data_IF_026068893821
#
_entry.id   IF_026068893821
#
_cell.length_a   1.000
_cell.length_b   1.000
_cell.length_c   1.000
_cell.angle_alpha   90.00
_cell.angle_beta   90.00
_cell.angle_gamma   90.00
#
_symmetry.space_group_name_H-M   'P 1'
#
loop_
_entity.id
_entity.type
_entity.pdbx_description
1 polymer ?
#
# COMPACT_ATOMS: atom_id res chain seq x y z
N UNK A 1 -12.92 -13.92 -4.45
CA UNK A 1 -12.74 -13.89 -5.66
C UNK A 1 -11.93 -15.19 -6.20
N UNK A 2 -12.51 -15.47 -7.51
CA UNK A 2 -11.66 -16.57 -8.33
C UNK A 2 -10.41 -16.03 -8.41
N UNK A 3 -9.33 -17.38 -8.70
CA UNK A 3 -8.23 -17.15 -9.48
C UNK A 3 -7.92 -16.56 -10.28
N UNK A 4 -8.85 -16.58 -11.07
CA UNK A 4 -8.92 -16.49 -12.25
C UNK A 4 -9.04 -14.76 -12.91
N UNK A 5 -9.19 -13.80 -12.16
CA UNK A 5 -9.14 -12.30 -11.80
C UNK A 5 -8.33 -11.51 -11.77
N UNK A 6 -7.04 -12.42 -10.94
CA UNK A 6 -5.28 -12.16 -10.60
C UNK A 6 -4.83 -12.43 -11.82
N UNK A 7 -5.12 -13.26 -13.02
CA UNK A 7 -4.29 -13.90 -13.90
C UNK A 7 -3.85 -12.98 -15.10
N UNK A 8 -4.33 -11.98 -15.30
CA UNK A 8 -3.76 -10.80 -16.46
C UNK A 8 -2.52 -10.07 -15.70
N UNK A 9 -2.69 -9.72 -13.91
CA UNK A 9 -1.57 -9.26 -13.54
C UNK A 9 -0.25 -10.05 -13.27
N UNK A 10 -0.76 -11.90 -12.69
CA UNK A 10 -0.19 -12.64 -12.62
C UNK A 10 0.89 -12.69 -14.12
N UNK A 11 0.72 -12.51 -15.18
CA UNK A 11 0.73 -12.79 -16.24
C UNK A 11 2.16 -11.65 -16.36
N UNK A 12 1.41 -10.80 -16.22
CA UNK A 12 2.34 -9.25 -16.38
C UNK A 12 3.63 -9.17 -15.58
N UNK A 13 3.71 -9.50 -14.20
CA UNK A 13 4.64 -9.60 -13.20
C UNK A 13 5.26 -10.92 -13.81
N UNK A 14 4.88 -12.04 -13.94
CA UNK A 14 5.98 -12.98 -14.88
C UNK A 14 6.79 -12.35 -15.40
N UNK A 15 6.25 -11.96 -16.84
CA UNK A 15 6.98 -11.74 -18.29
C UNK A 15 7.65 -10.61 -17.90
N UNK A 16 7.43 -9.58 -17.05
CA UNK A 16 8.31 -8.40 -17.01
C UNK A 16 9.30 -8.95 -16.20
N UNK A 17 10.88 -8.64 -16.81
CA UNK A 17 11.97 -8.53 -15.93
C UNK A 17 12.54 -7.55 -15.02
N UNK A 18 12.04 -6.16 -15.13
CA UNK A 18 12.37 -4.76 -14.60
C UNK A 18 11.00 -4.34 -14.51
N UNK A 19 10.89 -4.15 -12.90
CA UNK A 19 9.58 -3.55 -12.44
C UNK A 19 9.69 -2.20 -11.60
N UNK A 20 9.37 -1.03 -11.69
CA UNK A 20 9.01 -0.18 -10.91
C UNK A 20 8.10 -0.33 -10.01
N UNK A 21 7.83 0.04 -9.13
CA UNK A 21 6.13 0.14 -8.29
C UNK A 21 6.59 1.41 -7.88
N UNK A 22 5.04 1.85 -7.82
CA UNK A 22 4.55 3.30 -7.11
C UNK A 22 3.60 2.76 -6.66
N UNK A 23 3.80 3.75 -5.02
CA UNK A 23 2.66 3.57 -4.57
C UNK A 23 2.18 4.91 -3.75
N UNK A 24 1.21 5.68 -3.43
CA UNK A 24 0.36 7.07 -3.44
C UNK A 24 1.36 8.27 -2.32
N UNK A 25 1.32 8.84 -2.87
CA UNK A 25 1.58 10.67 -2.13
C UNK A 25 1.04 10.12 -0.47
N UNK A 26 2.18 10.39 0.49
CA UNK A 26 1.46 10.38 2.10
C UNK A 26 1.48 8.97 2.25
N UNK A 27 2.16 7.59 2.14
CA UNK A 27 1.85 6.71 2.00
C UNK A 27 1.13 6.59 3.28
N UNK A 28 0.60 5.51 3.40
CA UNK A 28 0.42 4.58 4.91
C UNK A 28 1.08 3.35 4.86
N UNK A 29 0.46 2.56 6.30
CA UNK A 29 1.14 1.03 6.04
C UNK A 29 0.67 -0.07 5.16
N UNK A 30 -0.91 0.15 4.31
CA UNK A 30 -1.36 -0.74 3.31
C UNK A 30 -0.16 -0.56 2.43
N UNK A 31 -0.13 1.15 1.96
CA UNK A 31 1.06 1.35 0.32
C UNK A 31 2.06 1.00 0.70
N UNK A 32 2.83 1.35 2.09
CA UNK A 32 4.14 1.12 2.13
C UNK A 32 4.32 -0.53 2.22
N UNK A 33 3.54 -1.22 2.83
CA UNK A 33 3.34 -2.71 3.10
C UNK A 33 3.12 -3.48 1.50
N UNK A 34 1.81 -2.70 0.81
CA UNK A 34 1.76 -3.27 -0.41
C UNK A 34 3.32 -3.13 -1.34
N UNK A 35 4.08 -2.23 -1.19
CA UNK A 35 4.82 -1.93 -2.05
C UNK A 35 6.07 -2.80 -1.91
N UNK A 36 6.62 -2.63 -0.17
CA UNK A 36 7.75 -3.96 0.18
C UNK A 36 7.32 -5.33 0.18
N UNK A 37 6.24 -5.25 0.15
CA UNK A 37 5.83 -6.96 0.08
C UNK A 37 6.02 -7.17 -1.17
N UNK A 38 5.47 -6.74 -2.63
CA UNK A 38 5.68 -6.52 -3.84
C UNK A 38 6.97 -7.05 -4.29
N UNK A 39 7.91 -6.03 -3.45
CA UNK A 39 9.60 -5.77 -3.95
C UNK A 39 10.29 -7.10 -3.34
N UNK A 40 9.91 -7.38 -1.85
CA UNK A 40 10.94 -8.13 -1.83
C UNK A 40 10.33 -9.71 -1.88
N UNK A 41 9.13 -10.11 -2.29
CA UNK A 41 8.30 -10.99 -3.18
C UNK A 41 9.11 -11.40 -4.55
N UNK A 42 8.95 -10.16 -5.51
CA UNK A 42 9.73 -10.25 -6.76
C UNK A 42 11.02 -10.19 -6.91
N UNK A 43 12.01 -9.78 -6.23
CA UNK A 43 13.26 -9.91 -5.38
C UNK A 43 14.11 -11.33 -5.46
N UNK A 44 12.98 -11.74 -4.84
CA UNK A 44 13.25 -13.64 -4.48
C UNK A 44 13.16 -14.11 -5.65
N UNK A 45 12.28 -13.87 -7.40
CA UNK A 45 12.50 -14.75 -7.91
C UNK A 45 13.20 -13.64 -8.83
N UNK A 46 14.34 -13.43 -8.82
CA UNK A 46 15.61 -12.64 -9.22
C UNK A 46 15.33 -11.09 -10.34
N UNK A 47 14.02 -10.78 -9.99
CA UNK A 47 13.51 -9.80 -11.17
C UNK A 47 14.96 -7.83 -10.47
N UNK A 48 15.00 -7.79 -11.18
CA UNK A 48 14.60 -6.41 -11.51
C UNK A 48 13.95 -5.07 -10.40
N UNK A 49 13.74 -4.93 -9.71
CA UNK A 49 12.61 -3.88 -8.90
C UNK A 49 13.05 -2.60 -7.88
N UNK A 50 12.55 -1.84 -8.17
CA UNK A 50 12.71 -0.57 -7.25
C UNK A 50 11.13 -0.39 -7.05
N UNK A 51 11.41 0.45 -5.76
CA UNK A 51 9.91 1.39 -5.44
C UNK A 51 9.85 2.46 -4.90
N UNK A 52 8.64 3.70 -5.43
CA UNK A 52 9.09 4.79 -5.64
C UNK A 52 7.66 5.44 -5.05
N UNK A 53 7.97 6.61 -4.25
CA UNK A 53 6.84 7.63 -4.09
C UNK A 53 7.52 9.28 -4.62
N UNK A 54 6.05 9.45 -5.59
CA UNK A 54 6.11 10.47 -6.21
C UNK A 54 5.71 11.86 -5.54
N UNK A 55 6.63 12.29 -4.54
CA UNK A 55 6.71 13.41 -3.47
C UNK A 55 7.78 13.98 -2.82
N UNK A 56 7.74 15.15 -2.54
CA UNK A 56 9.15 15.78 -1.95
C UNK A 56 9.28 15.63 -0.12
N UNK A 57 8.22 14.89 0.39
CA UNK A 57 7.82 14.66 1.84
C UNK A 57 8.60 13.61 2.33
N UNK A 58 9.48 13.18 3.25
CA UNK A 58 10.21 12.04 3.66
C UNK A 58 8.81 10.96 4.22
N UNK A 59 8.81 9.70 4.26
CA UNK A 59 8.07 8.47 4.50
C UNK A 59 7.99 9.09 6.07
N UNK A 60 6.87 8.42 6.40
CA UNK A 60 6.35 8.84 8.11
C UNK A 60 7.44 7.61 8.55
N UNK A 61 8.34 8.18 10.06
CA UNK A 61 9.36 7.30 10.53
C UNK A 61 9.01 5.85 10.68
N UNK A 62 7.54 5.58 11.56
CA UNK A 62 7.09 4.66 11.79
C UNK A 62 6.42 3.72 10.65
N UNK A 63 6.66 4.05 9.45
CA UNK A 63 6.14 3.21 8.47
C UNK A 63 7.81 2.47 8.43
N UNK A 64 8.99 3.08 8.65
CA UNK A 64 10.30 2.42 8.20
C UNK A 64 10.48 1.05 8.97
N UNK A 65 9.30 0.54 10.39
CA UNK A 65 9.25 -0.75 10.79
C UNK A 65 9.07 -1.64 9.62
N UNK A 66 8.27 -1.46 9.01
CA UNK A 66 7.62 -2.16 8.13
C UNK A 66 8.85 -2.67 6.83
N UNK A 67 9.42 -4.07 7.16
CA UNK A 67 10.85 -4.66 6.45
C UNK A 67 10.54 -4.58 4.75
N UNK A 68 11.82 -3.52 4.24
CA UNK A 68 11.78 -3.31 2.83
C UNK A 68 11.39 -1.79 2.98
N UNK A 69 10.38 -1.09 3.78
CA UNK A 69 10.51 0.47 3.70
C UNK A 69 11.33 1.10 3.35
N UNK A 70 12.41 0.90 3.73
CA UNK A 70 14.03 1.36 3.40
C UNK A 70 14.49 1.53 2.44
N UNK A 71 13.63 0.55 1.49
CA UNK A 71 13.88 0.52 -0.04
C UNK A 71 12.98 1.04 -1.04
N UNK A 72 11.77 1.71 -0.71
CA UNK A 72 11.13 2.58 -0.48
C UNK A 72 11.56 4.09 -0.82
N UNK A 73 11.58 4.58 -1.71
CA UNK A 73 12.27 5.84 -2.43
C UNK A 73 11.62 7.09 -2.85
N UNK A 74 11.69 8.16 -2.31
CA UNK A 74 11.02 9.41 -2.28
C UNK A 74 11.51 10.53 -3.64
N UNK A 75 10.87 10.78 -4.71
CA UNK A 75 11.56 10.88 -5.88
C UNK A 75 10.39 11.98 -6.51
N UNK A 76 10.89 12.93 -7.11
CA UNK A 76 9.97 13.72 -7.89
C UNK A 76 10.24 13.60 -9.66
N UNK A 77 10.83 12.38 -9.53
CA UNK A 77 11.29 11.69 -10.76
C UNK A 77 11.20 10.26 -10.71
N UNK A 78 10.30 9.94 -12.54
CA UNK A 78 10.20 8.61 -12.01
C UNK A 78 11.02 8.02 -12.89
N UNK A 79 11.79 6.75 -11.78
CA UNK A 79 12.96 6.09 -12.58
C UNK A 79 12.01 5.08 -14.24
N UNK A 80 13.09 5.48 -15.32
CA UNK A 80 12.68 5.14 -16.19
C UNK A 80 13.28 3.58 -16.42
N UNK A 81 12.93 3.12 -17.58
CA UNK A 81 13.72 1.85 -18.37
C UNK A 81 13.26 0.57 -17.74
N UNK A 82 12.25 0.45 -16.90
CA UNK A 82 11.65 -0.59 -16.78
C UNK A 82 10.35 -1.22 -17.68
N UNK A 83 10.39 -2.40 -17.20
CA UNK A 83 9.85 -2.89 -18.37
C UNK A 83 7.95 -2.72 -17.75
N UNK A 84 7.73 -3.17 -16.84
CA UNK A 84 6.71 -2.70 -16.29
C UNK A 84 6.29 -1.86 -15.08
N UNK A 85 5.23 -0.99 -15.19
CA UNK A 85 5.02 -0.12 -13.92
C UNK A 85 3.86 -0.33 -13.15
N UNK A 86 3.88 -0.95 -11.73
CA UNK A 86 2.75 -1.16 -11.04
C UNK A 86 2.68 -0.17 -10.14
N UNK A 87 1.12 -0.01 -10.38
CA UNK A 87 1.11 1.16 -8.94
C UNK A 87 -0.40 0.32 -8.03
N UNK A 88 0.60 0.35 -6.61
CA UNK A 88 -0.16 -0.36 -5.42
C UNK A 88 -1.03 0.73 -4.55
N UNK A 89 -1.98 0.67 -4.19
CA UNK A 89 -2.89 1.78 -3.42
C UNK A 89 -3.23 2.61 -3.59
N UNK A 90 -3.32 2.94 -5.15
CA UNK A 90 -3.43 4.40 -5.51
C UNK A 90 -5.09 4.38 -5.80
N UNK A 91 -5.78 4.78 -5.04
CA UNK A 91 -7.26 4.76 -5.32
C UNK A 91 -7.87 6.22 -6.10
N UNK A 92 -6.54 6.85 -7.40
CA UNK A 92 -6.43 7.52 -8.42
C UNK A 92 -5.27 7.32 -9.09
N UNK A 93 -5.45 8.33 -10.37
CA UNK A 93 -4.18 8.22 -10.91
C UNK A 93 -3.36 9.81 -10.79
N UNK A 94 -3.87 10.37 -9.92
CA UNK A 94 -3.79 12.43 -9.45
C UNK A 94 -2.85 11.36 -7.60
N UNK A 95 -3.21 10.53 -7.16
CA UNK A 95 -2.75 9.74 -6.32
C UNK A 95 -1.16 9.44 -6.37
N UNK A 96 -0.56 9.18 -7.48
CA UNK A 96 0.58 8.94 -7.85
C UNK A 96 1.52 9.86 -7.83
N UNK A 97 1.05 11.37 -7.52
CA UNK A 97 1.66 12.56 -7.51
C UNK A 97 2.56 13.12 -8.45
N UNK A 98 3.89 13.43 -8.14
CA UNK A 98 4.87 13.96 -9.60
C UNK A 98 4.63 13.22 -10.63
N UNK A 99 4.20 11.82 -10.46
CA UNK A 99 4.27 10.36 -11.33
C UNK A 99 3.11 10.60 -12.39
N UNK A 100 2.07 10.93 -12.17
CA UNK A 100 0.85 11.42 -12.44
C UNK A 100 0.57 10.82 -14.20
N UNK A 101 1.27 12.37 -14.62
CA UNK A 101 1.36 12.69 -16.07
C UNK A 101 2.17 11.35 -16.86
N UNK A 102 3.58 11.04 -16.29
CA UNK A 102 4.10 9.64 -16.68
C UNK A 102 3.51 8.45 -16.65
N UNK A 103 2.78 7.99 -15.64
CA UNK A 103 1.93 6.66 -15.53
C UNK A 103 0.91 7.07 -16.17
N UNK A 104 0.31 7.97 -16.93
CA UNK A 104 -0.90 8.04 -17.62
C UNK A 104 -0.11 7.69 -19.33
N UNK A 105 0.23 7.82 -19.34
CA UNK A 105 1.57 8.24 -20.53
C UNK A 105 1.92 6.64 -20.49
N UNK A 106 2.36 5.95 -19.67
CA UNK A 106 3.08 4.44 -19.43
C UNK A 106 1.71 3.19 -19.88
N UNK A 107 0.66 3.92 -19.18
CA UNK A 107 -0.85 3.28 -19.82
C UNK A 107 -1.29 3.09 -20.60
N UNK A 108 -1.43 4.11 -21.72
CA UNK A 108 -0.96 4.06 -22.96
C UNK A 108 -0.64 3.34 -23.54
N UNK A 109 0.45 3.15 -23.60
CA UNK A 109 1.62 2.21 -23.92
C UNK A 109 1.73 1.05 -23.62
N UNK A 110 0.51 0.49 -22.46
CA UNK A 110 0.41 -0.98 -22.41
C UNK A 110 0.92 -1.26 -21.24
N UNK A 111 1.96 -0.48 -20.60
CA UNK A 111 3.26 -0.98 -19.50
C UNK A 111 2.74 -0.54 -18.03
N UNK A 112 1.08 -0.19 -17.56
CA UNK A 112 0.96 -0.14 -16.23
C UNK A 112 0.03 -1.48 -15.46
N UNK A 113 0.54 -1.77 -14.40
CA UNK A 113 -0.61 -2.65 -13.88
C UNK A 113 -1.21 -1.56 -12.66
N UNK A 114 -2.04 -1.60 -12.53
CA UNK A 114 -2.93 -1.33 -11.16
C UNK A 114 -3.47 -2.33 -10.56
N UNK A 115 -2.96 -2.03 -9.09
CA UNK A 115 -3.15 -2.76 -8.01
C UNK A 115 -3.95 -2.26 -6.98
N UNK A 116 -5.06 -2.42 -6.22
CA UNK A 116 -6.02 -1.76 -5.43
C UNK A 116 -7.28 -2.38 -5.16
N UNK A 117 -7.70 -1.94 -3.82
CA UNK A 117 -8.84 -2.38 -3.21
C UNK A 117 -9.91 -1.31 -3.25
N UNK A 118 -9.58 -0.10 -3.65
CA UNK A 118 -10.03 1.26 -3.42
C UNK A 118 -11.69 1.17 -4.22
N UNK A 119 -12.47 1.64 -3.87
CA UNK A 119 -13.92 1.74 -5.12
C UNK A 119 -14.06 3.25 -5.84
N UNK A 120 -13.16 4.20 -5.37
CA UNK A 120 -13.29 5.23 -5.97
C UNK A 120 -11.67 5.12 -7.16
N UNK A 121 -11.15 3.78 -7.47
CA UNK A 121 -10.36 3.45 -8.81
C UNK A 121 -11.09 3.13 -9.77
N UNK A 122 -10.76 4.39 -10.76
CA UNK A 122 -11.83 4.25 -11.31
C UNK A 122 -10.68 3.05 -13.25
N UNK A 123 -9.97 2.52 -12.63
CA UNK A 123 -9.12 1.31 -13.12
C UNK A 123 -7.89 1.94 -14.44
N UNK A 124 -7.25 3.04 -13.99
CA UNK A 124 -6.22 4.23 -14.44
C UNK A 124 -5.16 3.36 -15.41
N UNK A 125 -4.90 1.92 -15.14
CA UNK A 125 -3.43 1.00 -15.65
C UNK A 125 -4.18 0.76 -16.90
N UNK A 126 -3.13 0.11 -17.59
CA UNK A 126 -3.38 -0.91 -18.93
C UNK A 126 -3.90 -2.32 -18.16
N UNK A 127 -4.04 -2.60 -17.38
CA UNK A 127 -4.35 -3.75 -16.57
C UNK A 127 -4.67 -3.48 -15.28
N UNK A 128 -5.28 -3.98 -14.70
CA UNK A 128 -6.41 -3.26 -13.34
C UNK A 128 -7.06 -4.59 -12.78
N UNK A 129 -6.41 -4.50 -11.94
CA UNK A 129 -6.63 -5.60 -10.53
C UNK A 129 -7.12 -4.99 -9.21
N UNK A 130 -8.91 -4.39 -9.23
CA UNK A 130 -9.01 -3.59 -8.44
C UNK A 130 -10.49 -4.66 -7.73
N UNK A 131 -9.92 -4.46 -6.36
CA UNK A 131 -10.81 -5.79 -5.37
C UNK A 131 -11.41 -5.09 -4.52
N UNK A 132 -12.22 -3.96 -5.05
CA UNK A 132 -13.37 -3.53 -4.04
C UNK A 132 -13.62 -4.81 -2.32
N UNK A 133 -13.66 -5.92 -2.87
CA UNK A 133 -14.14 -7.07 -1.41
C UNK A 133 -13.21 -7.14 -0.96
N UNK A 134 -11.78 -7.02 -0.84
CA UNK A 134 -10.63 -7.06 -0.05
C UNK A 134 -10.59 -5.56 0.98
N UNK A 135 -10.09 -6.09 2.31
CA UNK A 135 -10.36 -5.27 3.39
C UNK A 135 -9.15 -4.21 2.97
N UNK A 136 -8.15 -4.74 2.32
CA UNK A 136 -6.74 -3.72 1.95
C UNK A 136 -6.27 -4.53 0.79
N UNK A 137 -4.98 -3.60 0.41
CA UNK A 137 -4.32 -3.68 -1.02
C UNK A 137 -3.56 -4.87 -0.21
N UNK A 138 -2.68 -4.89 0.85
CA UNK A 138 -2.09 -6.09 0.90
C UNK A 138 -2.57 -7.25 0.64
N UNK A 139 -3.96 -7.38 1.16
CA UNK A 139 -4.84 -8.56 1.00
C UNK A 139 -5.06 -8.99 -0.49
N UNK A 140 -5.32 -8.22 -1.06
CA UNK A 140 -5.21 -8.27 -3.09
C UNK A 140 -3.69 -9.30 -3.62
N UNK A 141 -2.93 -8.55 -2.82
CA UNK A 141 -1.23 -8.78 -3.33
C UNK A 141 -0.82 -9.94 -2.51
N UNK A 142 -1.92 -10.60 -1.39
CA UNK A 142 -1.56 -12.00 -0.49
C UNK A 142 -2.27 -12.80 -2.24
N UNK A 143 -3.48 -12.66 -2.41
CA UNK A 143 -4.16 -13.38 -3.28
C UNK A 143 -3.69 -13.89 -4.76
N UNK A 144 -2.42 -12.51 -5.32
CA UNK A 144 -1.79 -12.71 -6.41
C UNK A 144 -0.35 -13.52 -5.98
N UNK A 145 0.35 -13.15 -4.76
CA UNK A 145 1.82 -13.79 -4.42
C UNK A 145 1.34 -15.17 -4.62
N UNK A 146 0.02 -15.75 -4.17
CA UNK A 146 -0.56 -17.33 -3.81
C UNK A 146 -0.91 -17.48 -5.36
N UNK A 147 -0.72 -16.45 -6.38
CA UNK A 147 -1.20 -17.76 -7.67
C UNK A 147 0.06 -17.63 -8.51
N UNK A 148 1.24 -16.78 -8.18
CA UNK A 148 2.55 -16.77 -8.72
C UNK A 148 3.57 -17.81 -8.14
N UNK A 149 2.70 -18.48 -6.93
CA UNK A 149 3.37 -19.89 -6.43
C UNK A 149 4.71 -18.79 -5.68
N UNK A 150 4.61 -17.60 -5.30
CA UNK A 150 6.05 -16.96 -4.48
C UNK A 150 5.78 -17.69 -3.27
N UNK A 151 6.66 -18.31 -2.23
CA UNK A 151 7.11 -18.11 -1.19
C UNK A 151 7.01 -17.04 -0.21
N UNK A 152 5.96 -16.91 0.77
CA UNK A 152 5.74 -15.66 1.72
C UNK A 152 6.71 -16.24 2.71
N UNK A 153 7.81 -15.11 3.39
CA UNK A 153 8.56 -15.39 4.54
C UNK A 153 8.16 -14.52 5.30
N UNK A 154 8.48 -14.48 6.42
CA UNK A 154 8.46 -13.87 7.62
C UNK A 154 8.35 -11.78 7.39
N UNK A 155 9.22 -11.44 6.31
CA UNK A 155 9.22 -10.26 6.17
C UNK A 155 8.47 -9.72 4.97
N UNK A 156 7.74 -10.52 4.38
CA UNK A 156 6.96 -9.90 3.15
C UNK A 156 5.48 -10.44 4.59
N UNK A 157 5.00 -11.14 5.24
CA UNK A 157 4.10 -11.18 5.79
C UNK A 157 3.75 -10.31 7.23
N UNK A 158 5.11 -10.00 7.63
CA UNK A 158 4.93 -8.56 8.01
C UNK A 158 4.25 -7.13 7.32
N UNK A 159 4.94 -7.21 6.20
CA UNK A 159 3.98 -6.07 5.02
C UNK A 159 2.98 -6.08 4.91
N UNK A 160 2.21 -7.62 4.64
CA UNK A 160 1.04 -7.76 4.48
C UNK A 160 0.35 -7.62 5.54
N UNK A 161 0.62 -8.43 7.07
CA UNK A 161 -0.25 -7.66 8.42
C UNK A 161 -0.66 -6.26 8.28
N UNK A 162 0.68 -5.64 7.95
CA UNK A 162 1.03 -4.12 9.17
C UNK A 162 -0.48 -3.38 7.97
N UNK A 163 -0.57 -3.60 6.77
CA UNK A 163 -1.37 -2.96 5.69
C UNK A 163 -2.67 -3.73 6.50
N UNK A 164 -2.94 -5.21 6.46
CA UNK A 164 -4.62 -5.26 6.70
C UNK A 164 -4.58 -4.90 7.94
N UNK A 165 -3.51 -4.68 8.95
CA UNK A 165 -4.11 -4.65 10.20
C UNK A 165 -4.47 -3.04 10.35
N UNK A 166 -3.54 -2.30 10.25
CA UNK A 166 -4.10 -0.64 9.81
C UNK A 166 -5.41 -0.54 8.88
N UNK A 167 -6.06 -0.91 7.94
CA UNK A 167 -6.99 -0.50 7.09
C UNK A 167 -8.13 -1.01 7.62
N UNK A 168 -7.66 -2.00 8.45
CA UNK A 168 -9.25 -2.82 9.45
C UNK A 168 -9.40 -1.86 10.43
N UNK A 169 -9.11 -1.01 11.44
CA UNK A 169 -8.56 -0.17 12.08
C UNK A 169 -8.41 -1.72 13.25
N UNK A 170 -7.19 -1.97 13.28
CA UNK A 170 -7.20 -3.18 14.03
C UNK A 170 -8.28 -4.47 14.15
N UNK A 171 -8.55 -4.55 13.12
CA UNK A 171 -9.41 -5.76 12.93
C UNK A 171 -11.32 -5.29 13.66
N UNK A 172 -11.44 -3.77 13.41
CA UNK A 172 -12.66 -3.90 14.09
C UNK A 172 -13.31 -3.47 13.14
N UNK A 173 -13.39 -3.59 11.76
CA UNK A 173 -14.24 -3.56 9.98
C UNK A 173 -13.30 -4.50 9.40
N UNK A 174 -14.53 -5.34 8.65
CA UNK A 174 -14.17 -6.43 7.73
C UNK A 174 -14.68 -7.37 7.80
N UNK A 175 -14.49 -8.01 6.44
CA UNK A 175 -15.04 -9.55 6.71
C UNK A 175 -14.67 -10.33 7.60
N UNK A 176 -15.32 -11.51 7.76
CA UNK A 176 -15.14 -12.81 8.29
C UNK A 176 -13.64 -13.25 7.74
N UNK A 177 -13.73 -13.40 6.66
CA UNK A 177 -12.28 -13.82 6.08
C UNK A 177 -11.17 -13.41 6.56
N UNK A 178 -11.24 -11.99 6.83
CA UNK A 178 -10.01 -11.23 7.03
C UNK A 178 -9.33 -11.93 8.50
N UNK A 179 -9.83 -11.96 9.24
CA UNK A 179 -9.04 -13.07 10.53
C UNK A 179 -8.70 -14.48 10.24
N UNK A 180 -9.30 -15.18 9.04
CA UNK A 180 -8.71 -16.21 8.71
C UNK A 180 -7.16 -15.95 7.69
N UNK A 181 -6.80 -14.63 6.94
CA UNK A 181 -6.16 -13.83 6.51
C UNK A 181 -5.08 -13.62 7.76
N UNK A 182 -5.51 -13.07 8.87
CA UNK A 182 -4.85 -12.43 10.06
C UNK A 182 -3.97 -13.85 10.48
N UNK A 183 -4.59 -14.80 10.77
CA UNK A 183 -4.58 -15.67 11.41
C UNK A 183 -2.77 -16.66 10.30
N UNK A 184 -3.41 -16.63 8.58
CA UNK A 184 -2.33 -17.38 8.32
C UNK A 184 -1.15 -16.45 8.46
N UNK A 185 -0.96 -15.01 8.40
CA UNK A 185 -0.11 -14.39 8.53
C UNK A 185 0.94 -14.10 9.56
N UNK A 186 0.13 -14.63 11.27
CA UNK A 186 0.51 -14.87 11.89
C UNK A 186 1.29 -16.17 12.42
N UNK A 187 1.05 -16.99 11.70
CA UNK A 187 1.96 -18.05 11.35
C UNK A 187 3.34 -18.16 10.67
N UNK A 188 3.57 -17.06 10.36
CA UNK A 188 5.09 -16.49 9.93
C UNK A 188 6.45 -16.33 11.50
N UNK A 189 5.62 -16.03 12.70
CA UNK A 189 6.00 -16.18 13.86
C UNK A 189 6.33 -14.31 13.89
N UNK A 190 5.04 -13.74 13.58
CA UNK A 190 4.69 -12.36 13.79
C UNK A 190 4.70 -11.86 14.78
N UNK A 191 5.68 -10.50 15.88
CA UNK A 191 5.62 -9.85 16.46
C UNK A 191 4.45 -8.88 16.96
N UNK A 192 2.91 -9.66 16.48
CA UNK A 192 1.98 -8.88 16.04
C UNK A 192 1.78 -7.46 17.59
N UNK A 193 1.92 -7.83 18.20
CA UNK A 193 2.18 -6.75 19.43
C UNK A 193 3.20 -5.83 18.83
N UNK A 194 3.99 -5.62 18.95
CA UNK A 194 5.22 -4.68 18.62
C UNK A 194 4.57 -4.09 16.92
N UNK A 195 4.45 -4.68 16.26
CA UNK A 195 3.93 -3.96 14.81
C UNK A 195 2.81 -3.33 15.17
N UNK A 196 1.89 -3.34 16.40
CA UNK A 196 0.82 -2.51 16.47
C UNK A 196 1.43 -1.16 17.08
N UNK A 197 2.14 -1.71 18.69
CA UNK A 197 3.00 -0.59 18.92
C UNK A 197 3.56 0.68 17.84
N UNK A 198 4.34 -0.21 16.94
CA UNK A 198 5.08 0.88 16.05
C UNK A 198 4.65 1.65 15.10
N UNK A 199 3.25 0.71 14.63
CA UNK A 199 2.28 1.40 13.40
C UNK A 199 1.43 2.52 14.13
N UNK A 200 0.62 2.05 15.19
CA UNK A 200 -0.37 2.79 16.20
C UNK A 200 -0.24 3.76 17.30
N UNK A 201 1.04 3.49 18.05
CA UNK A 201 1.16 4.21 19.25
C UNK A 201 2.65 5.05 19.33
N UNK A 202 2.94 4.99 18.21
CA UNK A 202 4.47 5.91 17.86
C UNK A 202 4.25 7.31 17.95
N UNK A 203 2.82 7.81 18.21
CA UNK A 203 2.83 9.30 18.33
C UNK A 203 4.12 10.03 19.82
N UNK A 204 5.12 10.72 18.69
CA UNK A 204 6.06 11.65 19.58
C UNK A 204 5.14 12.86 20.76
N UNK A 205 5.62 13.43 21.73
CA UNK A 205 5.13 14.48 22.56
C UNK A 205 4.44 15.89 22.30
N UNK A 206 5.64 15.94 21.08
CA UNK A 206 4.88 17.11 19.90
C UNK A 206 3.66 16.50 19.45
N UNK A 207 3.79 15.46 18.49
CA UNK A 207 2.73 14.98 18.02
C UNK A 207 1.34 15.01 18.85
N UNK A 208 1.58 14.17 20.03
CA UNK A 208 0.29 14.28 21.31
C UNK A 208 -0.37 16.24 21.33
N UNK A 209 0.63 16.77 21.53
CA UNK A 209 0.43 18.32 21.71
C UNK A 209 -0.36 18.95 20.52
N UNK A 210 0.26 18.49 19.07
CA UNK A 210 -0.39 18.52 18.04
C UNK A 210 -1.50 18.54 18.15
N UNK A 211 -1.82 17.10 18.01
CA UNK A 211 -3.26 16.59 18.08
C UNK A 211 -4.51 17.43 19.32
N UNK A 212 -3.98 17.60 20.31
CA UNK A 212 -4.81 18.51 21.09
C UNK A 212 -4.76 19.77 21.48
N UNK A 213 -3.75 20.18 19.91
CA UNK A 213 -4.44 22.04 19.53
C UNK A 213 -5.09 21.78 18.91
N UNK A 214 -5.38 20.94 17.85
CA UNK A 214 -6.13 20.22 16.82
C UNK A 214 -7.60 20.36 17.35
N UNK A 215 -7.50 19.38 18.11
CA UNK A 215 -8.98 19.01 18.83
C UNK A 215 -9.67 20.42 19.46
N UNK A 216 -8.66 20.84 20.55
CA UNK A 216 -9.02 21.81 21.31
C UNK A 216 -9.59 23.05 20.11
N UNK A 217 -9.34 23.17 19.17
CA UNK A 217 -9.87 24.29 17.97
C UNK A 217 -10.81 23.68 17.80
N UNK A 218 -10.69 22.57 17.19
CA UNK A 218 -12.62 21.74 16.82
C UNK A 218 -13.34 21.57 17.42
N UNK A 219 -13.02 22.02 19.28
CA UNK A 219 -14.20 21.72 19.52
C UNK A 219 -15.15 23.28 20.07
N UNK A 220 -13.93 24.04 19.99
CA UNK A 220 -14.19 25.49 20.00
C UNK A 220 -15.66 25.68 18.54
N UNK A 221 -15.29 25.55 17.56
CA UNK A 221 -16.31 25.70 16.99
C UNK A 221 -17.52 25.03 16.72
N UNK A 222 -17.35 23.58 17.59
CA UNK A 222 -18.45 23.40 17.87
C UNK A 222 -19.71 23.91 18.95
N UNK A 223 -18.64 24.22 19.94
CA UNK A 223 -19.46 24.66 21.22
C UNK A 223 -20.05 26.58 21.32
N UNK A 224 -19.45 27.27 19.77
CA UNK A 224 -20.57 28.36 19.35
C UNK A 224 -21.62 27.93 18.64
N UNK A 225 -22.75 28.82 19.34
CA UNK A 225 -24.42 28.37 18.74
C UNK A 225 -24.05 29.79 17.36
N UNK A 226 -24.31 29.15 16.78
CA UNK A 226 -24.27 29.80 15.35
C UNK A 226 -25.52 31.02 15.47
N UNK A 227 -25.23 32.45 15.61
CA UNK A 227 -26.24 33.31 16.27
C UNK A 227 -26.40 33.69 14.81
N UNK A 228 -27.98 33.21 14.63
CA UNK A 228 -28.79 33.97 13.26
C UNK A 228 -29.02 35.51 13.72
N UNK A 229 -28.45 36.22 13.14
CA UNK A 229 -29.12 37.37 12.98
C UNK A 229 -30.43 37.85 11.84
#
# INVERSE_FOLDING_TARGET
>A
MTKKQYQPAVAALQDAHSICIVTHLRPDADAIGSAAALLLALRQQGKDVCAVVGQDREISRNLYTIPGAEDVTVSRELPEGYDLYVTVDCGSLDRTGFFADHIEQLAQQGRVLCIDHHSSNPGFGAINVVDTECESTTVVLLSILDSLEIQVDRHIAHCLYAGLMTDTGSFRWGRPAMHDIATRLMHYDLDTKQIAADLLDSNTPDDLQMIGRVLALSLIHISEPTRRT
#
